data_IF_425346419145
#
_entry.id   IF_425346419145
#
_cell.length_a   1.000
_cell.length_b   1.000
_cell.length_c   1.000
_cell.angle_alpha   90.00
_cell.angle_beta   90.00
_cell.angle_gamma   90.00
#
_symmetry.space_group_name_H-M   'P 1'
#
loop_
_entity.id
_entity.type
_entity.pdbx_description
1 polymer ?
#
# COMPACT_ATOMS: atom_id res chain seq x y z
N UNK A 1 20.22 -4.07 2.32
CA UNK A 1 18.90 -2.99 2.23
C UNK A 1 17.86 -3.53 3.00
N UNK A 2 17.16 -2.30 4.33
CA UNK A 2 15.84 -3.20 4.94
C UNK A 2 15.09 -2.08 4.50
N UNK A 3 14.03 -3.12 3.39
CA UNK A 3 13.19 -2.39 3.16
C UNK A 3 11.26 -2.94 3.86
N UNK A 4 10.83 -1.81 4.22
CA UNK A 4 9.45 -2.11 5.06
C UNK A 4 8.27 -1.98 4.17
N UNK A 5 7.18 -2.74 3.91
CA UNK A 5 6.31 -2.21 3.00
C UNK A 5 5.46 -1.39 3.95
N UNK A 6 4.45 -0.38 3.85
CA UNK A 6 3.34 0.21 4.15
C UNK A 6 2.08 0.25 3.40
N UNK A 7 1.11 -0.30 4.06
CA UNK A 7 -0.07 -1.20 3.56
C UNK A 7 -0.91 0.34 4.66
N UNK A 8 -1.67 0.93 3.29
CA UNK A 8 -2.51 2.22 3.79
C UNK A 8 -3.72 1.70 3.67
N UNK A 9 -4.32 1.22 5.13
CA UNK A 9 -5.71 0.74 5.48
C UNK A 9 -6.74 1.31 5.95
N UNK A 10 -6.35 2.92 5.92
CA UNK A 10 -7.49 3.39 7.33
C UNK A 10 -7.88 4.80 6.06
N UNK A 11 -8.43 3.83 4.78
CA UNK A 11 -9.48 4.70 4.15
C UNK A 11 -10.81 4.34 4.60
N UNK A 12 -11.98 5.06 4.49
CA UNK A 12 -13.32 5.42 4.83
C UNK A 12 -14.45 4.53 4.05
N UNK A 13 -13.57 4.05 2.68
CA UNK A 13 -14.66 3.17 2.22
C UNK A 13 -16.13 3.83 1.63
N UNK A 14 -16.71 4.73 2.00
CA UNK A 14 -17.85 5.51 2.24
C UNK A 14 -18.23 5.07 0.79
N UNK A 15 -18.19 5.11 -0.41
CA UNK A 15 -18.65 4.32 -1.96
C UNK A 15 -18.96 3.05 -1.63
N UNK A 16 -18.10 2.20 -0.90
CA UNK A 16 -18.74 0.80 -0.66
C UNK A 16 -20.07 0.48 -0.38
N UNK A 17 -20.13 1.43 0.64
CA UNK A 17 -21.18 1.34 1.91
C UNK A 17 -20.99 0.43 3.27
N UNK A 18 -20.02 -0.13 3.49
CA UNK A 18 -19.48 -0.80 4.88
C UNK A 18 -18.57 -1.35 4.56
N UNK A 19 -17.50 -2.42 5.71
CA UNK A 19 -16.65 -2.30 6.09
C UNK A 19 -15.77 -2.95 4.93
N UNK A 20 -15.49 -2.53 3.47
CA UNK A 20 -14.70 -2.44 2.21
C UNK A 20 -13.52 -3.71 2.48
N UNK A 21 -12.51 -3.33 3.30
CA UNK A 21 -11.01 -3.83 3.46
C UNK A 21 -11.64 -5.05 3.99
N UNK A 22 -13.11 -5.59 4.81
CA UNK A 22 -13.60 -6.93 5.53
C UNK A 22 -14.43 -7.81 4.54
N UNK A 23 -14.44 -7.04 3.41
CA UNK A 23 -15.28 -7.89 2.35
C UNK A 23 -14.51 -8.56 1.84
N UNK A 24 -14.64 -10.19 1.38
CA UNK A 24 -14.20 -11.56 0.61
C UNK A 24 -14.12 -11.31 -0.77
N UNK A 25 -12.31 -11.74 -0.96
CA UNK A 25 -12.55 -12.24 -2.18
C UNK A 25 -13.38 -12.45 -2.47
N UNK A 26 -13.82 -12.42 -4.14
CA UNK A 26 -15.13 -13.23 -4.75
C UNK A 26 -13.61 -14.60 -5.29
N UNK A 27 -12.46 -14.53 -6.06
CA UNK A 27 -11.60 -15.42 -6.35
C UNK A 27 -10.00 -15.53 -5.85
N UNK A 28 -9.63 -16.65 -5.96
CA UNK A 28 -8.24 -16.57 -5.62
C UNK A 28 -7.70 -15.83 -6.11
N UNK A 29 -6.33 -15.00 -5.92
CA UNK A 29 -5.67 -13.54 -6.13
C UNK A 29 -4.27 -14.27 -5.62
N UNK A 30 -3.43 -14.68 -6.56
CA UNK A 30 -1.96 -14.85 -6.14
C UNK A 30 -1.36 -16.04 -4.91
N UNK A 31 -2.70 -17.25 -5.11
CA UNK A 31 -1.79 -17.78 -3.92
C UNK A 31 -3.07 -17.42 -2.92
N UNK A 32 -3.54 -16.30 -2.85
CA UNK A 32 -4.38 -16.26 -1.57
C UNK A 32 -5.92 -16.50 -1.85
N UNK A 33 -6.59 -17.05 -1.22
CA UNK A 33 -7.92 -18.10 -1.29
C UNK A 33 -9.17 -16.98 -1.78
N UNK A 34 -9.87 -17.35 -2.13
CA UNK A 34 -11.19 -16.65 -2.08
C UNK A 34 -11.75 -16.96 -0.87
N UNK A 35 -12.84 -16.14 -0.29
CA UNK A 35 -12.83 -15.80 1.12
C UNK A 35 -12.19 -15.05 2.37
N UNK A 36 -10.88 -14.67 1.49
CA UNK A 36 -10.02 -13.77 2.50
C UNK A 36 -10.40 -12.69 2.04
N UNK A 37 -10.42 -11.72 3.55
CA UNK A 37 -10.56 -10.54 3.67
C UNK A 37 -9.89 -9.20 2.50
N UNK A 38 -10.30 -8.77 1.94
CA UNK A 38 -9.86 -7.53 1.10
C UNK A 38 -8.39 -6.85 1.37
N UNK A 39 -8.09 -6.29 2.55
CA UNK A 39 -7.33 -5.89 3.05
C UNK A 39 -6.33 -6.57 3.13
N UNK A 40 -6.64 -7.70 3.94
CA UNK A 40 -5.91 -8.96 4.54
C UNK A 40 -4.98 -9.68 2.97
N UNK A 41 -5.66 -9.98 1.88
CA UNK A 41 -4.90 -10.20 0.76
C UNK A 41 -3.73 -9.59 0.28
N UNK A 42 -4.15 -8.06 0.55
CA UNK A 42 -3.31 -6.79 -0.07
C UNK A 42 -2.20 -7.23 0.65
N UNK A 43 -2.19 -6.99 2.42
CA UNK A 43 -1.13 -7.70 3.15
C UNK A 43 -0.49 -8.72 2.99
N UNK A 44 -0.82 -9.57 2.57
CA UNK A 44 -0.56 -11.51 1.94
C UNK A 44 0.57 -10.98 1.40
N UNK A 45 0.13 -10.15 -0.11
CA UNK A 45 1.00 -10.22 -0.83
C UNK A 45 2.38 -9.21 -1.00
N UNK A 46 2.28 -8.07 -0.04
CA UNK A 46 3.15 -7.34 0.45
C UNK A 46 4.71 -8.45 1.31
N UNK A 47 3.87 -9.19 1.94
CA UNK A 47 4.41 -9.95 2.83
C UNK A 47 4.94 -11.26 2.26
N UNK A 48 4.43 -11.37 1.28
CA UNK A 48 5.12 -12.35 0.46
C UNK A 48 6.56 -11.87 -0.68
N UNK A 49 6.41 -11.05 -0.25
CA UNK A 49 7.98 -10.00 -1.19
C UNK A 49 8.48 -8.76 -0.21
N UNK A 50 8.12 -8.41 0.67
CA UNK A 50 8.87 -8.25 1.43
C UNK A 50 8.91 -8.98 3.38
N UNK A 51 10.48 -8.31 4.16
CA UNK A 51 10.53 -8.87 5.63
C UNK A 51 9.54 -8.18 6.36
N UNK A 52 9.16 -6.86 6.28
CA UNK A 52 8.25 -6.49 7.13
C UNK A 52 7.01 -5.70 6.41
N UNK A 53 5.62 -5.72 7.09
CA UNK A 53 4.98 -4.61 6.84
C UNK A 53 3.81 -4.09 7.97
N UNK A 54 3.87 -2.30 7.77
CA UNK A 54 3.53 -1.59 8.67
C UNK A 54 1.71 -1.00 8.16
N UNK A 55 0.98 -1.70 8.78
CA UNK A 55 -0.72 -1.74 7.85
C UNK A 55 -1.30 -0.40 9.29
N UNK A 56 -1.26 0.47 8.55
CA UNK A 56 -1.78 1.76 9.05
C UNK A 56 -3.39 1.98 8.83
N UNK A 57 -4.06 1.66 10.11
CA UNK A 57 -5.58 1.31 10.13
C UNK A 57 -6.01 2.77 11.13
N UNK A 58 -7.58 3.18 10.52
CA UNK A 58 -7.99 4.38 11.62
C UNK A 58 -8.05 3.51 13.28
N UNK A 59 -8.05 4.35 13.87
CA UNK A 59 -8.67 4.00 15.79
C UNK A 59 -9.82 3.38 15.45
N UNK A 60 -10.15 2.28 16.11
CA UNK A 60 -11.40 1.78 16.33
C UNK A 60 -11.56 0.63 15.31
N UNK A 61 -11.04 0.32 13.95
CA UNK A 61 -11.16 -0.78 13.66
C UNK A 61 -10.53 -1.92 13.40
N UNK A 62 -10.96 -2.34 14.72
CA UNK A 62 -10.34 -3.72 15.91
C UNK A 62 -10.19 -5.08 15.21
N UNK A 63 -11.67 -5.03 14.52
CA UNK A 63 -11.19 -6.44 13.38
C UNK A 63 -10.16 -6.69 12.50
N UNK A 64 -10.11 -5.12 11.51
CA UNK A 64 -9.12 -5.28 10.56
C UNK A 64 -8.33 -5.38 10.70
N UNK A 65 -7.63 -4.62 12.20
CA UNK A 65 -6.36 -4.65 13.17
C UNK A 65 -6.06 -5.83 13.12
N UNK A 66 -6.87 -6.66 14.09
CA UNK A 66 -6.30 -8.28 14.77
C UNK A 66 -6.29 -9.05 13.80
N UNK A 67 -7.11 -9.10 11.91
CA UNK A 67 -6.58 -9.91 11.11
C UNK A 67 -5.18 -9.35 10.53
N UNK A 68 -5.33 -8.05 10.24
CA UNK A 68 -3.80 -7.71 10.01
C UNK A 68 -2.52 -8.49 10.54
N UNK A 69 -2.68 -8.24 12.20
CA UNK A 69 -1.70 -8.62 12.83
C UNK A 69 -1.66 -10.24 13.00
N UNK A 70 -2.93 -11.24 12.82
CA UNK A 70 -2.77 -12.11 12.39
C UNK A 70 -1.84 -13.02 11.08
N UNK A 71 -2.18 -11.90 9.82
CA UNK A 71 -1.46 -11.77 8.65
C UNK A 71 -0.25 -11.86 8.86
N UNK A 72 0.44 -10.81 10.00
CA UNK A 72 2.09 -10.92 10.13
C UNK A 72 2.19 -9.24 10.08
N UNK A 73 1.48 -8.70 10.06
CA UNK A 73 1.25 -7.56 10.02
C UNK A 73 1.98 -6.37 11.17
N UNK A 74 2.89 -5.51 11.36
CA UNK A 74 2.53 -4.54 12.54
C UNK A 74 1.20 -3.27 12.12
N UNK A 75 0.78 -3.32 13.10
CA UNK A 75 -0.54 -2.28 12.91
C UNK A 75 -0.28 -1.35 13.97
N UNK A 76 -0.32 -0.13 12.99
CA UNK A 76 -0.58 1.09 13.39
C UNK A 76 -1.54 1.74 13.26
N UNK A 77 -1.98 3.11 14.83
CA UNK A 77 -3.56 3.58 14.11
C UNK A 77 -2.98 4.69 14.30
N UNK A 78 -3.42 5.58 12.73
CA UNK A 78 -3.54 6.55 12.92
C UNK A 78 -4.52 7.51 13.29
N UNK A 79 -3.99 8.24 14.13
CA UNK A 79 -5.05 9.06 15.07
C UNK A 79 -5.24 10.28 13.88
N UNK A 80 -4.82 10.69 13.44
CA UNK A 80 -4.88 11.83 11.90
C UNK A 80 -5.87 10.99 10.57
N UNK A 81 -5.85 10.15 10.54
CA UNK A 81 -7.01 9.32 9.79
C UNK A 81 -7.76 10.25 8.92
N UNK A 82 -9.21 10.84 9.64
CA UNK A 82 -9.63 12.17 8.96
C UNK A 82 -8.85 12.95 8.46
N UNK A 83 -7.67 13.16 8.08
CA UNK A 83 -7.40 14.33 7.48
C UNK A 83 -6.78 13.51 6.03
N UNK A 84 -6.59 12.30 5.58
CA UNK A 84 -6.63 11.74 4.53
C UNK A 84 -5.60 10.82 4.53
N UNK A 85 -5.46 10.61 3.25
CA UNK A 85 -4.68 9.32 2.66
C UNK A 85 -2.60 9.96 2.92
N UNK A 86 -2.85 11.27 2.78
CA UNK A 86 -0.83 11.89 3.50
C UNK A 86 -0.82 11.87 4.99
N UNK A 87 -1.74 11.77 5.85
CA UNK A 87 -1.81 11.72 7.03
C UNK A 87 -1.37 10.13 8.00
N UNK A 88 -1.66 8.88 7.10
CA UNK A 88 -1.79 7.76 7.29
C UNK A 88 -0.71 7.42 6.54
N UNK A 89 -0.43 7.70 5.27
CA UNK A 89 0.92 7.60 4.66
C UNK A 89 2.28 8.11 6.11
N UNK A 90 2.36 9.47 6.43
CA UNK A 90 3.10 9.78 7.06
C UNK A 90 3.57 8.81 8.49
N UNK A 91 1.81 8.30 8.93
CA UNK A 91 2.07 8.02 9.94
C UNK A 91 2.57 6.39 9.96
N UNK A 92 2.80 5.89 8.79
CA UNK A 92 3.28 4.49 8.53
C UNK A 92 5.10 4.21 8.30
N UNK A 93 5.03 5.87 7.62
CA UNK A 93 6.86 5.79 7.48
C UNK A 93 7.28 6.14 8.65
N UNK A 94 6.68 7.07 9.92
CA UNK A 94 7.25 7.42 11.18
C UNK A 94 7.38 6.05 11.61
N UNK A 95 6.35 5.47 11.98
CA UNK A 95 6.36 4.16 12.78
C UNK A 95 7.40 2.99 11.89
N UNK A 96 7.95 3.15 10.61
CA UNK A 96 9.14 2.50 10.29
C UNK A 96 10.09 3.29 9.52
N UNK A 97 10.74 4.73 10.74
CA UNK A 97 11.64 5.08 10.56
C UNK A 97 12.95 4.65 10.40
N UNK A 98 13.13 3.82 10.97
CA UNK A 98 14.19 2.34 10.72
C UNK A 98 14.61 1.99 9.71
N UNK A 99 13.90 1.88 8.73
CA UNK A 99 13.95 1.47 7.30
C UNK A 99 15.02 2.32 6.39
N UNK A 100 15.74 1.39 5.64
CA UNK A 100 16.60 2.04 4.33
C UNK A 100 15.29 2.36 3.08
N UNK A 101 14.21 2.23 2.96
CA UNK A 101 13.06 2.68 2.15
C UNK A 101 11.79 1.99 2.74
N UNK A 102 10.64 2.62 1.81
CA UNK A 102 9.13 2.01 2.11
C UNK A 102 8.94 1.77 0.53
N UNK A 103 7.84 0.48 0.51
CA UNK A 103 6.96 0.25 -0.35
C UNK A 103 5.73 0.43 -0.14
N UNK A 104 5.22 1.18 -0.88
CA UNK A 104 3.61 1.57 -0.48
C UNK A 104 2.62 1.19 -1.37
N UNK A 105 1.68 0.44 -0.53
CA UNK A 105 0.81 -0.60 -1.73
C UNK A 105 -1.01 0.31 -0.73
N UNK A 106 -2.29 0.25 -1.44
CA UNK A 106 -3.33 0.21 -0.63
C UNK A 106 -3.98 -1.15 -0.51
N UNK A 107 -4.26 -1.14 0.60
CA UNK A 107 -5.47 -2.23 0.88
C UNK A 107 -6.33 -2.68 0.30
N UNK A 108 -6.84 -2.03 -0.56
CA UNK A 108 -7.84 -2.00 -1.73
C UNK A 108 -7.54 -2.27 -2.89
N UNK A 109 -6.00 -2.86 -3.27
CA UNK A 109 -5.84 -3.40 -4.48
C UNK A 109 -5.36 -4.60 -3.78
N UNK A 110 -5.97 -5.70 -3.87
CA UNK A 110 -5.88 -6.97 -3.43
C UNK A 110 -5.50 -8.07 -4.82
N UNK A 111 -5.39 -7.34 -5.72
CA UNK A 111 -4.71 -8.06 -7.04
C UNK A 111 -3.35 -7.69 -7.96
N UNK A 112 -2.73 -7.09 -6.73
CA UNK A 112 -1.32 -6.81 -7.20
C UNK A 112 -0.41 -7.96 -6.72
N UNK A 113 0.36 -8.43 -7.84
CA UNK A 113 1.37 -9.55 -7.51
C UNK A 113 2.30 -9.63 -7.32
N UNK A 114 2.57 -10.35 -6.14
CA UNK A 114 3.53 -10.16 -4.79
C UNK A 114 5.24 -9.91 -6.11
N UNK A 115 5.08 -10.29 -7.54
CA UNK A 115 6.50 -9.98 -8.06
C UNK A 115 6.45 -8.58 -8.31
N UNK A 116 5.48 -8.27 -8.81
CA UNK A 116 4.96 -6.69 -8.99
C UNK A 116 5.81 -5.71 -7.60
N UNK A 117 5.73 -6.54 -6.29
CA UNK A 117 6.04 -5.90 -5.19
C UNK A 117 7.80 -5.92 -5.07
N UNK A 118 8.15 -6.92 -5.42
CA UNK A 118 9.59 -7.26 -5.55
C UNK A 118 10.19 -6.24 -6.62
N UNK A 119 9.67 -6.17 -7.66
CA UNK A 119 10.56 -5.59 -8.92
C UNK A 119 10.92 -4.05 -8.46
N UNK A 120 9.48 -3.65 -7.51
CA UNK A 120 10.03 -2.18 -6.80
C UNK A 120 11.00 -2.07 -5.62
N UNK A 121 11.30 -3.19 -4.64
CA UNK A 121 11.91 -3.39 -3.95
C UNK A 121 13.41 -3.66 -4.45
N UNK A 122 13.39 -4.18 -5.34
CA UNK A 122 14.49 -4.69 -6.36
C UNK A 122 15.33 -3.53 -6.59
N UNK A 123 14.41 -2.78 -7.37
CA UNK A 123 15.12 -1.12 -8.04
C UNK A 123 15.31 -0.28 -6.91
N UNK A 124 14.94 -0.09 -5.33
CA UNK A 124 15.08 0.63 -4.77
C UNK A 124 16.58 0.16 -4.09
N UNK A 125 16.66 -1.20 -4.01
CA UNK A 125 17.86 -1.61 -3.77
C UNK A 125 18.77 -1.45 -4.60
N UNK A 126 18.58 -0.97 -5.48
CA UNK A 126 19.40 -0.82 -7.17
C UNK A 126 19.84 0.80 -7.01
N UNK A 127 19.01 1.34 -5.85
CA UNK A 127 19.96 2.41 -5.49
C UNK A 127 18.54 3.16 -6.02
N UNK A 128 17.71 3.21 -6.90
CA UNK A 128 16.63 4.30 -6.88
C UNK A 128 15.79 5.09 -6.00
N UNK A 129 16.20 6.47 -6.19
CA UNK A 129 15.72 7.32 -5.36
C UNK A 129 13.50 6.81 -5.48
N UNK A 130 13.31 7.15 -5.76
CA UNK A 130 11.37 6.88 -6.18
C UNK A 130 11.43 5.94 -7.34
N UNK A 131 10.58 4.67 -7.07
CA UNK A 131 10.10 3.66 -8.15
C UNK A 131 8.52 3.81 -7.74
N UNK A 132 8.06 4.27 -8.98
CA UNK A 132 6.58 3.56 -9.42
C UNK A 132 6.16 2.41 -10.77
N UNK A 133 5.19 1.80 -10.71
CA UNK A 133 4.26 0.77 -11.64
C UNK A 133 4.07 1.50 -12.33
N UNK A 134 3.93 0.93 -13.90
CA UNK A 134 2.82 1.48 -14.64
C UNK A 134 2.89 0.56 -15.16
N UNK A 135 0.78 0.63 -16.06
CA UNK A 135 0.58 -0.46 -16.79
C UNK A 135 0.10 0.55 -18.41
N UNK A 136 0.46 0.08 -19.23
CA UNK A 136 0.03 0.75 -20.19
C UNK A 136 0.17 2.19 -20.28
N UNK A 137 1.71 2.67 -20.06
CA UNK A 137 1.89 4.02 -19.84
C UNK A 137 0.87 4.85 -18.61
N UNK A 138 0.13 4.09 -17.68
CA UNK A 138 -0.68 4.42 -16.71
C UNK A 138 0.11 4.44 -15.09
N UNK A 139 0.48 5.00 -14.40
CA UNK A 139 1.09 5.29 -13.11
C UNK A 139 0.09 4.29 -12.24
N UNK A 140 0.47 3.55 -11.48
CA UNK A 140 -0.17 2.53 -10.58
C UNK A 140 0.90 2.43 -9.43
N UNK A 141 -0.11 1.63 -8.60
CA UNK A 141 0.66 1.06 -7.32
C UNK A 141 1.46 -0.47 -7.67
N UNK A 142 2.28 -0.72 -6.32
CA UNK A 142 3.02 -0.01 -5.21
C UNK A 142 3.56 1.14 -5.47
N UNK A 143 4.40 2.04 -4.67
CA UNK A 143 5.08 2.98 -5.40
C UNK A 143 6.63 2.78 -4.06
N UNK A 144 7.51 2.83 -4.17
CA UNK A 144 8.83 2.79 -3.82
C UNK A 144 9.35 4.41 -3.26
N UNK A 145 9.80 4.28 -2.31
CA UNK A 145 10.70 5.58 -1.83
C UNK A 145 11.84 4.98 -1.35
N UNK A 146 12.98 5.38 -1.41
CA UNK A 146 14.50 5.33 -0.38
C UNK A 146 14.39 6.55 1.00
N UNK A 147 15.47 6.27 2.18
CA UNK A 147 15.34 6.93 3.10
C UNK A 147 15.29 8.19 2.90
N UNK A 148 16.23 8.86 1.83
CA UNK A 148 16.29 9.94 1.62
C UNK A 148 15.12 11.19 1.50
N UNK A 149 14.20 10.18 0.98
CA UNK A 149 12.80 11.25 1.12
C UNK A 149 11.86 10.45 2.29
N UNK A 150 12.52 10.58 3.59
CA UNK A 150 11.55 10.02 4.70
C UNK A 150 10.84 11.59 5.72
N UNK A 151 11.93 12.78 5.34
CA UNK A 151 11.79 14.15 5.60
C UNK A 151 9.79 14.68 5.39
N UNK A 152 10.22 14.31 3.68
CA UNK A 152 8.75 14.88 2.89
C UNK A 152 7.69 14.40 3.16
N UNK A 153 8.19 12.55 3.12
CA UNK A 153 6.92 11.52 3.78
C UNK A 153 6.40 12.03 5.03
N UNK A 154 7.28 11.92 5.93
CA UNK A 154 6.93 11.79 7.37
C UNK A 154 6.21 13.31 7.45
N UNK A 155 6.02 14.37 6.86
CA UNK A 155 5.71 15.60 6.96
C UNK A 155 4.07 15.46 5.76
N UNK A 156 4.00 14.69 5.48
CA UNK A 156 2.79 14.45 4.85
C UNK A 156 1.36 14.54 5.50
N UNK A 157 0.59 15.48 5.07
CA UNK A 157 -0.75 15.97 5.23
C UNK A 157 -1.76 15.74 4.03
N UNK A 158 -3.28 16.30 4.74
CA UNK A 158 -4.44 15.93 3.80
C UNK A 158 -4.80 14.65 3.05
N UNK A 159 -5.37 14.81 1.52
CA UNK A 159 -5.94 13.78 0.94
C UNK A 159 -4.83 12.69 -0.04
N UNK A 160 -4.47 13.70 -0.47
CA UNK A 160 -3.23 13.47 -1.69
C UNK A 160 -2.37 12.29 -1.76
N UNK A 161 -2.01 12.32 -0.72
CA UNK A 161 -1.50 10.80 -0.19
C UNK A 161 0.13 11.48 -0.26
N UNK A 162 0.89 10.61 -1.21
CA UNK A 162 2.31 10.86 -1.81
C UNK A 162 2.41 11.94 -3.18
N UNK A 163 1.71 12.60 -3.79
CA UNK A 163 1.56 12.84 -5.08
C UNK A 163 2.04 14.45 -4.92
N UNK A 164 2.26 14.95 -3.62
CA UNK A 164 3.78 16.58 -3.86
C UNK A 164 4.90 15.80 -3.68
N UNK A 165 5.18 14.51 -2.99
CA UNK A 165 6.45 14.40 -3.19
C UNK A 165 6.88 13.87 -4.69
N UNK A 166 6.18 13.07 -5.30
CA UNK A 166 6.20 12.76 -6.80
C UNK A 166 6.17 13.66 -7.52
N UNK A 167 5.30 14.51 -7.63
CA UNK A 167 5.57 15.88 -8.37
C UNK A 167 6.69 16.99 -8.24
N UNK A 168 6.92 16.88 -7.10
CA UNK A 168 8.19 17.90 -6.68
C UNK A 168 9.83 17.10 -7.42
N UNK A 169 9.80 15.28 -7.13
CA UNK A 169 11.14 14.67 -7.79
C UNK A 169 10.73 13.89 -9.11
N UNK A 170 9.54 14.61 -9.60
CA UNK A 170 9.27 13.61 -11.26
C UNK A 170 10.36 13.39 -11.61
N UNK A 171 11.12 14.26 -12.25
CA UNK A 171 12.46 13.56 -12.64
C UNK A 171 13.21 12.98 -12.25
N UNK A 172 13.34 12.25 -10.87
CA UNK A 172 13.58 10.90 -10.17
C UNK A 172 13.22 9.93 -10.45
N UNK A 173 11.69 10.03 -10.74
CA UNK A 173 10.50 8.45 -10.28
C UNK A 173 11.43 7.46 -11.79
N UNK A 174 11.78 6.31 -11.67
CA UNK A 174 11.70 5.62 -11.86
C UNK A 174 10.54 4.95 -12.56
N UNK A 175 9.98 4.51 -13.69
CA UNK A 175 9.16 4.15 -13.86
C UNK A 175 9.23 2.40 -14.43
N UNK A 176 8.52 1.47 -13.76
CA UNK A 176 8.54 -0.06 -14.18
C UNK A 176 7.29 -0.35 -15.26
N UNK A 177 6.89 -0.48 -15.78
CA UNK A 177 6.17 -0.59 -17.09
C UNK A 177 6.10 -2.70 -16.59
N UNK A 178 4.48 -2.87 -15.40
CA UNK A 178 4.83 -4.41 -15.51
C UNK A 178 3.47 -5.00 -16.32
N UNK A 179 3.57 -5.84 -16.41
CA UNK A 179 2.09 -7.25 -16.87
C UNK A 179 1.23 -7.66 -16.04
N UNK A 180 0.88 -6.19 -15.08
CA UNK A 180 0.24 -6.87 -14.00
C UNK A 180 -1.02 -5.66 -13.78
N UNK A 181 -2.11 -6.00 -14.05
CA UNK A 181 -3.53 -5.08 -14.05
C UNK A 181 -3.84 -4.24 -12.75
N UNK A 182 -3.40 -5.38 -12.02
CA UNK A 182 -3.83 -5.39 -10.78
C UNK A 182 -2.87 -3.84 -9.88
N UNK A 183 -2.54 -2.90 -10.81
CA UNK A 183 -1.56 -2.08 -10.53
C UNK A 183 -2.48 -1.18 -10.36
N UNK A 184 -3.51 -0.96 -11.73
CA UNK A 184 -4.60 0.19 -10.77
C UNK A 184 -5.53 -0.29 -10.69
N UNK A 185 -6.08 -1.49 -10.45
CA UNK A 185 -7.45 -1.65 -10.24
C UNK A 185 -7.59 -2.26 -8.62
N UNK A 186 -8.48 -0.88 -8.23
CA UNK A 186 -8.59 -0.85 -6.64
C UNK A 186 -10.35 -1.26 -6.24
N UNK A 187 -10.76 -1.87 -5.32
CA UNK A 187 -11.92 -2.02 -5.18
C UNK A 187 -12.82 -0.72 -4.48
N UNK A 188 -13.84 -0.17 -4.89
CA UNK A 188 -13.79 1.01 -4.44
C UNK A 188 -15.78 1.14 -4.37
N UNK A 189 -16.58 -0.08 -4.86
CA UNK A 189 -17.58 -0.49 -4.94
C UNK A 189 -17.74 -1.92 -4.88
N UNK A 190 -19.03 -2.70 -4.45
CA UNK A 190 -19.03 -4.37 -4.52
C UNK A 190 -19.32 -4.56 -5.62
N UNK A 191 -19.11 -3.63 -7.06
CA UNK A 191 -18.90 -4.12 -8.21
C UNK A 191 -17.86 -4.42 -8.77
N UNK A 192 -17.12 -4.12 -8.42
CA UNK A 192 -15.69 -4.06 -8.54
C UNK A 192 -15.22 -5.79 -8.15
N UNK A 193 -15.89 -6.57 -7.15
CA UNK A 193 -15.64 -7.01 -6.78
C UNK A 193 -16.19 -8.63 -7.38
N UNK A 194 -17.43 -7.78 -8.69
CA UNK A 194 -17.77 -9.26 -9.36
C UNK A 194 -16.99 -9.42 -11.05
N UNK A 195 -16.12 -9.23 -11.25
CA UNK A 195 -14.95 -9.01 -12.45
C UNK A 195 -14.55 -10.28 -12.48
#
# INVERSE_FOLDING_TARGET
MRLTGILLAAGQGARFGGAKLLSPLPTTSHGVGAGTAIGVASCLHLLSALPEVVAVVRPGDSILASQLRSAGARVVECARANEGMGASLASGVVAAAEADGWVVALADMPWIAPATVALVADALTAGAGIVATSRIGVRGHPVGFASSHYAALAALTGDEGAKSVLSAHRDQVQLIEVDDDGVLRDVDTPGDLAG
#
